data_IF_331548826847
#
_entry.id   IF_331548826847
#
_cell.length_a   1.000
_cell.length_b   1.000
_cell.length_c   1.000
_cell.angle_alpha   90.00
_cell.angle_beta   90.00
_cell.angle_gamma   90.00
#
_symmetry.space_group_name_H-M   'P 1'
#
loop_
_entity.id
_entity.type
_entity.pdbx_description
1 polymer ?
#
# COMPACT_ATOMS: atom_id res chain seq x y z
N UNK A 1 2.54 11.32 -3.01
CA UNK A 1 2.20 9.75 -2.64
C UNK A 1 2.78 10.22 -0.79
N UNK A 2 3.99 10.25 -0.77
CA UNK A 2 4.22 10.17 0.92
C UNK A 2 3.73 10.81 2.13
N UNK A 3 3.07 12.11 1.42
CA UNK A 3 2.37 13.03 2.45
C UNK A 3 0.85 12.26 2.92
N UNK A 4 0.50 11.72 1.36
CA UNK A 4 -0.59 11.33 1.93
C UNK A 4 -0.65 9.61 2.31
N UNK A 5 0.64 9.07 2.42
CA UNK A 5 0.54 7.69 3.19
C UNK A 5 0.67 8.40 4.59
N UNK A 6 1.24 9.45 4.79
CA UNK A 6 1.60 10.01 6.66
C UNK A 6 0.25 9.93 6.83
N UNK A 7 -0.41 11.13 6.45
CA UNK A 7 -1.84 11.68 6.93
C UNK A 7 -2.67 10.31 7.16
N UNK A 8 -2.56 9.16 5.82
CA UNK A 8 -3.45 7.89 6.49
C UNK A 8 -3.53 7.09 7.39
N UNK A 9 -1.76 6.76 7.10
CA UNK A 9 -1.35 5.93 9.01
C UNK A 9 -1.76 6.92 10.00
N UNK A 10 -1.83 8.70 10.22
CA UNK A 10 -2.40 9.24 11.28
C UNK A 10 -3.68 8.95 11.58
N UNK A 11 -4.45 9.51 10.42
CA UNK A 11 -5.42 8.58 10.52
C UNK A 11 -6.02 7.86 11.22
N UNK A 12 -5.40 6.51 11.14
CA UNK A 12 -5.72 5.03 11.69
C UNK A 12 -5.43 4.88 12.72
N UNK A 13 -4.03 6.11 13.38
CA UNK A 13 -3.85 5.57 15.00
C UNK A 13 -4.85 6.69 15.38
N UNK A 14 -5.35 7.74 14.99
CA UNK A 14 -6.39 8.59 15.80
C UNK A 14 -7.66 7.86 15.88
N UNK A 15 -8.15 7.32 14.83
CA UNK A 15 -9.97 6.94 14.63
C UNK A 15 -9.70 5.51 15.50
N UNK A 16 -8.63 4.51 15.15
CA UNK A 16 -8.62 2.95 14.96
C UNK A 16 -8.26 2.70 16.88
N UNK A 17 -7.27 3.66 17.09
CA UNK A 17 -6.47 3.09 18.35
C UNK A 17 -5.59 2.84 18.46
N UNK A 18 -5.23 2.14 17.11
CA UNK A 18 -4.25 1.00 16.33
C UNK A 18 -2.51 1.18 17.31
N UNK A 19 -2.05 0.01 17.64
CA UNK A 19 -1.09 0.21 18.01
C UNK A 19 0.26 0.42 17.68
N UNK A 20 1.15 1.09 18.28
CA UNK A 20 2.38 1.34 17.35
C UNK A 20 3.21 -0.23 16.22
N UNK A 21 2.65 -1.44 16.66
CA UNK A 21 3.54 -2.44 16.13
C UNK A 21 2.80 -2.67 15.11
N UNK A 22 1.10 -2.32 14.91
CA UNK A 22 -0.05 -2.47 14.32
C UNK A 22 0.00 -1.14 12.85
N UNK A 23 0.39 0.01 13.11
CA UNK A 23 0.64 1.00 12.39
C UNK A 23 1.90 0.73 11.66
N UNK A 24 3.48 -0.03 12.05
CA UNK A 24 4.49 -0.54 11.38
C UNK A 24 3.99 -1.56 10.23
N UNK A 25 3.30 -1.96 10.75
CA UNK A 25 2.77 -3.32 9.72
C UNK A 25 2.08 -2.88 8.57
N UNK A 26 0.74 -1.62 8.54
CA UNK A 26 0.24 -1.27 7.63
C UNK A 26 0.95 0.30 6.82
N UNK A 27 2.21 0.16 7.52
CA UNK A 27 2.85 1.56 6.43
C UNK A 27 3.78 0.36 5.54
N UNK A 28 4.00 -0.80 6.00
CA UNK A 28 4.88 -1.83 5.28
C UNK A 28 4.13 -2.60 4.11
N UNK A 29 2.33 -2.58 4.77
CA UNK A 29 1.81 -3.04 3.44
C UNK A 29 1.40 -2.05 2.30
N UNK A 30 1.26 -0.91 2.68
CA UNK A 30 1.27 0.69 1.97
C UNK A 30 2.54 0.67 0.68
N UNK A 31 3.84 0.09 1.56
CA UNK A 31 4.72 0.70 0.74
C UNK A 31 4.74 -0.30 -0.33
N UNK A 32 4.87 -1.89 0.41
CA UNK A 32 4.77 -3.12 -0.83
C UNK A 32 3.61 -3.13 -1.64
N UNK A 33 2.76 -2.47 -1.68
CA UNK A 33 1.38 -2.41 -2.61
C UNK A 33 1.90 -1.36 -3.50
N UNK A 34 2.58 -0.50 -3.20
CA UNK A 34 2.95 0.89 -4.29
C UNK A 34 4.50 0.49 -4.68
N UNK A 35 5.22 0.06 -4.37
CA UNK A 35 6.07 -0.75 -5.15
C UNK A 35 5.95 -1.74 -5.99
N UNK A 36 5.22 -2.44 -6.02
CA UNK A 36 4.02 -3.26 -6.95
C UNK A 36 3.32 -2.84 -7.75
N UNK A 37 2.83 -1.23 -7.74
CA UNK A 37 2.21 -0.66 -8.26
C UNK A 37 2.72 0.23 -9.48
N UNK A 38 4.12 0.52 -8.99
CA UNK A 38 5.03 1.01 -9.98
C UNK A 38 5.38 0.13 -10.99
N UNK A 39 5.89 -0.98 -10.43
CA UNK A 39 6.06 -2.32 -11.69
C UNK A 39 4.92 -2.62 -12.43
N UNK A 40 3.97 -2.98 -11.76
CA UNK A 40 2.52 -3.35 -12.66
C UNK A 40 2.34 -1.91 -13.89
N UNK A 41 2.39 -0.89 -13.22
CA UNK A 41 1.92 0.19 -14.54
C UNK A 41 3.52 0.59 -15.48
N UNK A 42 4.65 0.52 -14.73
CA UNK A 42 5.66 0.52 -15.99
C UNK A 42 6.03 1.82 -15.22
N UNK A 43 6.24 2.57 -14.40
CA UNK A 43 6.14 3.74 -14.01
C UNK A 43 6.88 3.93 -12.94
N UNK A 44 7.96 4.85 -13.00
CA UNK A 44 8.84 5.07 -11.17
C UNK A 44 7.60 5.54 -9.89
N UNK A 45 8.06 4.99 -9.21
CA UNK A 45 7.32 5.23 -7.76
C UNK A 45 7.07 6.69 -7.27
N UNK A 46 7.94 7.80 -7.79
CA UNK A 46 7.76 8.94 -8.09
C UNK A 46 6.40 9.52 -8.88
N UNK A 47 6.64 8.94 -9.84
CA UNK A 47 5.04 9.61 -10.80
C UNK A 47 4.22 8.80 -10.76
N UNK A 48 4.03 8.16 -9.66
CA UNK A 48 2.42 7.55 -8.87
C UNK A 48 2.01 8.53 -8.38
N UNK A 49 0.35 8.48 -8.73
CA UNK A 49 -0.35 9.35 -8.20
C UNK A 49 -1.73 8.70 -7.48
N UNK A 50 -2.59 8.91 -6.79
CA UNK A 50 -3.43 8.93 -6.17
C UNK A 50 -4.64 8.05 -7.01
N UNK A 51 -4.64 8.45 -8.48
CA UNK A 51 -5.84 7.87 -9.09
C UNK A 51 -5.27 6.73 -9.63
N UNK A 52 -4.30 6.09 -9.93
CA UNK A 52 -3.51 5.09 -10.02
C UNK A 52 -4.31 4.37 -9.04
N UNK A 53 -4.39 4.08 -8.02
CA UNK A 53 -5.17 3.26 -7.25
C UNK A 53 -6.21 2.80 -7.54
N UNK A 54 -6.08 1.60 -8.26
CA UNK A 54 -7.56 1.19 -9.09
C UNK A 54 -8.12 -0.04 -7.80
N UNK A 55 -9.41 -0.28 -8.27
CA UNK A 55 -9.66 -1.76 -7.55
C UNK A 55 -9.42 -3.01 -8.45
N UNK A 56 -9.12 -2.54 -9.47
CA UNK A 56 -8.12 -3.46 -10.34
C UNK A 56 -6.63 -3.70 -10.13
N UNK A 57 -5.93 -2.84 -10.06
CA UNK A 57 -4.09 -2.85 -9.62
C UNK A 57 -4.49 -3.41 -7.87
N UNK A 58 -5.37 -3.45 -7.17
CA UNK A 58 -5.27 -4.16 -5.95
C UNK A 58 -5.95 -5.33 -5.98
N UNK A 59 -6.91 -6.11 -7.00
CA UNK A 59 -6.91 -7.14 -7.25
C UNK A 59 -5.59 -8.40 -7.79
N UNK A 60 -4.93 -7.78 -8.78
CA UNK A 60 -3.39 -8.33 -9.29
C UNK A 60 -2.72 -7.84 -8.15
N UNK A 61 -2.47 -6.82 -7.31
CA UNK A 61 -1.13 -7.03 -6.15
C UNK A 61 -1.94 -8.43 -5.08
N UNK A 62 -2.72 -8.58 -4.95
CA UNK A 62 -3.34 -9.72 -3.84
C UNK A 62 -3.35 -11.15 -4.60
N UNK A 63 -3.44 -11.36 -6.10
CA UNK A 63 -2.90 -12.39 -6.66
C UNK A 63 -1.34 -12.57 -6.79
N UNK A 64 -0.35 -11.46 -6.99
CA UNK A 64 1.06 -11.53 -6.96
C UNK A 64 1.71 -12.10 -5.42
N UNK A 65 0.84 -11.54 -4.46
CA UNK A 65 0.93 -11.84 -3.28
C UNK A 65 0.49 -13.37 -3.14
N UNK A 66 -0.54 -14.04 -3.62
CA UNK A 66 -0.89 -15.60 -3.69
C UNK A 66 0.05 -16.24 -4.35
N UNK A 67 0.69 -16.07 -5.70
CA UNK A 67 2.03 -16.53 -6.19
C UNK A 67 2.96 -16.62 -5.67
N UNK A 68 3.66 -15.88 -4.75
CA UNK A 68 4.84 -15.29 -3.88
C UNK A 68 5.27 -16.02 -2.60
N UNK A 69 3.56 -16.88 -2.16
CA UNK A 69 3.31 -17.45 -0.82
C UNK A 69 2.98 -16.83 0.07
N UNK A 70 2.70 -15.56 0.15
CA UNK A 70 2.96 -14.46 1.39
C UNK A 70 1.57 -14.35 1.78
N UNK A 71 0.61 -15.27 0.85
CA UNK A 71 -0.81 -15.06 1.00
C UNK A 71 -0.97 -16.86 2.41
N UNK A 72 -1.08 -15.36 3.21
CA UNK A 72 -1.67 -16.85 4.71
C UNK A 72 -3.05 -16.02 4.94
#
# INVERSE_FOLDING_TARGET
MQTLITRFLEHLHLERNDSPHTRRAYEGDVLRFLGFLADYLGKEPEALRPEDVEPAAVRAFRASMSAEGLAR
#
